data_IF_948133459429
#
_entry.id   IF_948133459429
#
_cell.length_a   1.000
_cell.length_b   1.000
_cell.length_c   1.000
_cell.angle_alpha   90.00
_cell.angle_beta   90.00
_cell.angle_gamma   90.00
#
_symmetry.space_group_name_H-M   'P 1'
#
loop_
_entity.id
_entity.type
_entity.pdbx_description
1 polymer ?
2 non-polymer ?
3 water ?
#
# COMPACT_ATOMS: atom_id res chain seq x y z
N UNK A 11 -16.30 6.22 -14.52
CA UNK A 11 -16.38 4.76 -14.43
C UNK A 11 -17.28 4.18 -15.52
N UNK A 12 -17.06 2.91 -15.85
CA UNK A 12 -17.86 2.19 -16.83
C UNK A 12 -18.88 1.33 -16.09
N UNK A 13 -20.15 1.43 -16.49
CA UNK A 13 -21.19 0.57 -15.94
C UNK A 13 -21.17 -0.77 -16.64
N UNK A 14 -21.09 -1.84 -15.87
CA UNK A 14 -20.97 -3.20 -16.37
C UNK A 14 -22.30 -3.91 -16.19
N UNK A 15 -22.72 -4.68 -17.21
CA UNK A 15 -23.95 -5.44 -17.10
C UNK A 15 -23.71 -6.74 -16.33
N UNK A 16 -24.62 -7.13 -15.45
CA UNK A 16 -24.40 -8.34 -14.64
C UNK A 16 -24.17 -9.61 -15.46
N UNK A 17 -24.69 -9.66 -16.70
CA UNK A 17 -24.48 -10.84 -17.52
C UNK A 17 -23.03 -11.02 -17.93
N UNK A 18 -22.21 -9.98 -17.76
CA UNK A 18 -20.81 -10.04 -18.15
C UNK A 18 -19.89 -10.43 -17.01
N UNK A 19 -20.42 -10.69 -15.82
CA UNK A 19 -19.61 -10.94 -14.63
C UNK A 19 -19.98 -12.30 -14.05
N UNK A 20 -18.97 -13.14 -13.87
CA UNK A 20 -19.14 -14.40 -13.16
C UNK A 20 -18.31 -14.36 -11.90
N UNK A 21 -18.85 -14.91 -10.81
CA UNK A 21 -18.11 -15.06 -9.56
C UNK A 21 -17.70 -16.50 -9.41
N UNK A 22 -16.41 -16.72 -9.16
CA UNK A 22 -15.87 -18.07 -9.12
C UNK A 22 -15.47 -18.53 -7.73
N UNK A 23 -14.81 -17.70 -6.94
CA UNK A 23 -14.38 -18.12 -5.62
C UNK A 23 -14.14 -16.92 -4.71
N UNK A 24 -14.21 -17.21 -3.41
CA UNK A 24 -13.93 -16.26 -2.33
C UNK A 24 -12.42 -16.07 -2.19
N UNK A 25 -11.96 -14.82 -2.25
CA UNK A 25 -10.53 -14.53 -2.19
C UNK A 25 -10.16 -13.63 -1.02
N UNK A 26 -11.09 -13.31 -0.15
CA UNK A 26 -10.80 -12.48 1.00
C UNK A 26 -12.04 -11.72 1.44
N UNK A 27 -11.98 -11.20 2.66
CA UNK A 27 -13.09 -10.45 3.23
C UNK A 27 -12.62 -9.05 3.59
N UNK A 28 -13.57 -8.11 3.58
CA UNK A 28 -13.24 -6.74 3.89
C UNK A 28 -14.37 -5.99 4.58
N UNK A 29 -14.29 -4.66 4.54
CA UNK A 29 -15.32 -3.82 5.15
C UNK A 29 -16.69 -4.17 4.61
N UNK A 30 -16.90 -3.95 3.30
CA UNK A 30 -18.10 -4.42 2.63
C UNK A 30 -17.84 -5.87 2.22
N UNK A 31 -18.12 -6.78 3.15
CA UNK A 31 -18.08 -8.19 2.85
C UNK A 31 -18.93 -8.43 1.61
N UNK A 32 -18.44 -9.19 0.61
CA UNK A 32 -17.11 -9.85 0.58
C UNK A 32 -16.42 -9.67 -0.76
N UNK A 33 -15.23 -10.28 -0.96
CA UNK A 33 -14.47 -10.12 -2.20
C UNK A 33 -14.31 -11.46 -2.91
N UNK A 34 -14.71 -11.52 -4.17
CA UNK A 34 -14.60 -12.72 -5.00
C UNK A 34 -13.58 -12.54 -6.11
N UNK A 35 -12.99 -13.66 -6.56
CA UNK A 35 -12.37 -13.70 -7.87
C UNK A 35 -13.41 -14.13 -8.89
N UNK A 36 -13.40 -13.47 -10.04
CA UNK A 36 -14.27 -13.89 -11.11
C UNK A 36 -13.71 -13.56 -12.48
N UNK A 37 -14.59 -13.55 -13.48
CA UNK A 37 -14.20 -13.23 -14.85
C UNK A 37 -15.13 -12.16 -15.37
N UNK A 38 -14.58 -11.27 -16.18
CA UNK A 38 -15.34 -10.17 -16.76
C UNK A 38 -15.24 -10.29 -18.27
N UNK A 39 -16.39 -10.34 -18.94
CA UNK A 39 -16.44 -10.35 -20.39
C UNK A 39 -16.44 -8.91 -20.88
N UNK A 40 -15.50 -8.59 -21.78
CA UNK A 40 -15.34 -7.23 -22.31
C UNK A 40 -15.30 -7.25 -23.82
N UNK A 41 -15.14 -6.06 -24.41
CA UNK A 41 -15.04 -5.87 -25.85
C UNK A 41 -16.20 -6.54 -26.58
N UNK A 42 -17.41 -6.39 -26.03
CA UNK A 42 -18.62 -6.97 -26.61
C UNK A 42 -18.51 -8.49 -26.75
N UNK A 43 -17.73 -9.13 -25.89
CA UNK A 43 -17.62 -10.57 -25.86
C UNK A 43 -16.32 -11.16 -26.39
N UNK A 44 -15.47 -10.36 -27.03
CA UNK A 44 -14.21 -10.86 -27.59
C UNK A 44 -13.10 -11.07 -26.57
N UNK A 45 -13.20 -10.41 -25.41
CA UNK A 45 -12.16 -10.48 -24.40
C UNK A 45 -12.77 -10.94 -23.09
N UNK A 46 -11.93 -11.54 -22.26
CA UNK A 46 -12.34 -12.07 -20.96
C UNK A 46 -11.17 -11.93 -20.00
N UNK A 47 -11.36 -11.17 -18.92
CA UNK A 47 -10.25 -10.89 -18.03
C UNK A 47 -10.57 -11.33 -16.60
N UNK A 48 -9.58 -11.81 -15.84
CA UNK A 48 -9.82 -12.14 -14.44
C UNK A 48 -9.93 -10.87 -13.62
N UNK A 49 -10.85 -10.89 -12.65
CA UNK A 49 -11.17 -9.70 -11.89
C UNK A 49 -11.40 -10.06 -10.43
N UNK A 50 -11.23 -9.05 -9.58
CA UNK A 50 -11.71 -9.12 -8.20
C UNK A 50 -13.01 -8.35 -8.14
N UNK A 51 -13.92 -8.81 -7.31
CA UNK A 51 -15.27 -8.27 -7.24
C UNK A 51 -15.58 -8.01 -5.77
N UNK A 52 -15.76 -6.74 -5.42
CA UNK A 52 -16.21 -6.34 -4.09
C UNK A 52 -17.68 -5.99 -4.20
N UNK A 53 -18.48 -6.48 -3.24
CA UNK A 53 -19.91 -6.29 -3.29
C UNK A 53 -20.38 -5.50 -2.07
N UNK A 54 -21.52 -4.82 -2.25
CA UNK A 54 -22.15 -4.05 -1.19
C UNK A 54 -23.50 -4.71 -0.90
N UNK A 55 -23.65 -5.28 0.29
CA UNK A 55 -24.78 -6.16 0.53
C UNK A 55 -26.03 -5.35 0.85
N UNK A 56 -27.19 -5.93 0.58
CA UNK A 56 -28.45 -5.20 0.72
C UNK A 56 -28.62 -4.69 2.14
N UNK A 57 -29.23 -3.50 2.27
CA UNK A 57 -29.37 -2.86 3.55
C UNK A 57 -28.33 -1.80 3.84
N UNK A 58 -27.37 -1.61 2.95
CA UNK A 58 -26.35 -0.59 3.14
C UNK A 58 -27.00 0.79 3.30
N UNK A 59 -26.33 1.63 4.08
CA UNK A 59 -26.80 2.98 4.34
C UNK A 59 -26.35 3.92 3.23
N UNK A 60 -26.86 5.15 3.28
CA UNK A 60 -26.47 6.14 2.29
C UNK A 60 -24.98 6.45 2.41
N UNK A 61 -24.48 6.58 3.64
CA UNK A 61 -23.04 6.79 3.84
C UNK A 61 -22.23 5.66 3.20
N UNK A 62 -22.65 4.42 3.44
CA UNK A 62 -21.92 3.28 2.88
C UNK A 62 -21.92 3.30 1.36
N UNK A 63 -23.05 3.66 0.75
CA UNK A 63 -23.08 3.77 -0.71
C UNK A 63 -22.15 4.87 -1.19
N UNK A 64 -22.18 6.03 -0.51
CA UNK A 64 -21.33 7.14 -0.92
C UNK A 64 -19.86 6.73 -0.84
N UNK A 65 -19.48 6.07 0.24
CA UNK A 65 -18.10 5.64 0.41
C UNK A 65 -17.74 4.54 -0.60
N UNK A 66 -18.66 3.61 -0.84
CA UNK A 66 -18.39 2.48 -1.74
C UNK A 66 -18.20 2.95 -3.17
N UNK A 67 -19.16 3.72 -3.69
CA UNK A 67 -19.06 4.22 -5.04
C UNK A 67 -18.01 5.32 -5.16
N UNK A 68 -17.74 6.04 -4.07
CA UNK A 68 -16.71 7.07 -4.12
C UNK A 68 -15.32 6.47 -4.34
N UNK A 69 -15.06 5.32 -3.73
CA UNK A 69 -13.81 4.61 -3.97
C UNK A 69 -13.63 4.30 -5.46
N UNK A 70 -14.68 3.79 -6.09
CA UNK A 70 -14.61 3.50 -7.53
C UNK A 70 -14.43 4.78 -8.33
N UNK A 71 -15.08 5.87 -7.89
CA UNK A 71 -14.94 7.13 -8.61
C UNK A 71 -13.51 7.64 -8.59
N UNK A 72 -12.83 7.46 -7.46
CA UNK A 72 -11.41 7.84 -7.36
C UNK A 72 -10.56 6.93 -8.24
N UNK A 73 -10.72 5.62 -8.07
CA UNK A 73 -9.93 4.66 -8.85
C UNK A 73 -10.08 4.89 -10.36
N UNK A 74 -11.29 5.24 -10.80
CA UNK A 74 -11.54 5.42 -12.22
C UNK A 74 -10.86 6.63 -12.83
N UNK A 75 -10.37 7.55 -12.00
CA UNK A 75 -9.62 8.70 -12.49
C UNK A 75 -8.17 8.37 -12.81
N UNK A 76 -7.67 7.22 -12.42
CA UNK A 76 -6.24 6.90 -12.50
C UNK A 76 -5.96 5.88 -13.61
N UNK A 77 -4.79 6.03 -14.23
CA UNK A 77 -4.30 5.10 -15.23
C UNK A 77 -2.79 5.02 -15.03
N UNK A 78 -2.35 4.12 -14.16
CA UNK A 78 -0.94 3.96 -13.88
C UNK A 78 -0.64 2.51 -13.57
N UNK A 79 0.56 2.07 -14.00
CA UNK A 79 0.99 0.69 -13.83
C UNK A 79 0.91 0.23 -12.38
N UNK A 80 1.19 1.13 -11.44
CA UNK A 80 1.29 0.80 -10.02
C UNK A 80 0.08 1.24 -9.22
N UNK A 81 -1.06 1.42 -9.89
CA UNK A 81 -2.34 1.70 -9.26
C UNK A 81 -3.33 0.68 -9.79
N UNK A 82 -4.09 0.06 -8.89
CA UNK A 82 -5.05 -0.97 -9.28
C UNK A 82 -6.02 -0.41 -10.31
N UNK A 83 -6.26 -1.17 -11.39
CA UNK A 83 -7.16 -0.73 -12.44
C UNK A 83 -8.61 -1.06 -12.09
N UNK A 84 -9.48 -0.09 -12.31
CA UNK A 84 -10.92 -0.30 -12.21
C UNK A 84 -11.44 -0.74 -13.57
N UNK A 85 -12.03 -1.94 -13.62
CA UNK A 85 -12.72 -2.35 -14.83
C UNK A 85 -14.08 -1.69 -14.95
N UNK A 86 -14.80 -1.57 -13.84
CA UNK A 86 -16.09 -0.92 -13.87
C UNK A 86 -16.87 -1.23 -12.61
N UNK A 87 -18.13 -0.82 -12.64
CA UNK A 87 -19.01 -0.97 -11.49
C UNK A 87 -20.35 -1.48 -12.00
N UNK A 88 -21.04 -2.20 -11.12
CA UNK A 88 -22.45 -2.47 -11.27
C UNK A 88 -23.15 -1.69 -10.17
N UNK A 89 -23.86 -0.64 -10.56
CA UNK A 89 -24.69 0.11 -9.63
C UNK A 89 -26.16 0.10 -9.99
N UNK A 90 -26.50 -0.13 -11.27
CA UNK A 90 -27.89 -0.16 -11.70
C UNK A 90 -28.60 -1.43 -11.26
N UNK A 91 -27.86 -2.49 -10.94
CA UNK A 91 -28.42 -3.71 -10.41
C UNK A 91 -27.84 -3.97 -9.04
N UNK A 92 -28.53 -4.80 -8.26
CA UNK A 92 -28.08 -5.11 -6.91
C UNK A 92 -27.78 -6.60 -6.76
N UNK A 93 -26.79 -6.95 -5.93
CA UNK A 93 -25.96 -6.05 -5.11
C UNK A 93 -24.96 -5.29 -5.96
N UNK A 94 -24.60 -4.09 -5.51
CA UNK A 94 -23.65 -3.30 -6.27
C UNK A 94 -22.26 -3.91 -6.17
N UNK A 95 -21.45 -3.68 -7.20
CA UNK A 95 -20.15 -4.34 -7.31
C UNK A 95 -19.12 -3.36 -7.84
N UNK A 96 -17.92 -3.43 -7.29
CA UNK A 96 -16.74 -2.77 -7.85
C UNK A 96 -15.83 -3.87 -8.39
N UNK A 97 -15.43 -3.72 -9.64
CA UNK A 97 -14.74 -4.78 -10.36
C UNK A 97 -13.37 -4.26 -10.75
N UNK A 98 -12.32 -4.88 -10.22
CA UNK A 98 -10.95 -4.43 -10.42
C UNK A 98 -10.10 -5.54 -11.01
N UNK A 99 -8.92 -5.17 -11.52
CA UNK A 99 -8.00 -6.18 -12.02
C UNK A 99 -7.61 -7.15 -10.89
N UNK A 100 -7.53 -8.43 -11.23
CA UNK A 100 -7.23 -9.46 -10.25
C UNK A 100 -5.74 -9.48 -9.94
N UNK A 101 -5.40 -9.49 -8.65
CA UNK A 101 -4.02 -9.52 -8.19
C UNK A 101 -3.81 -10.84 -7.47
N UNK A 102 -3.09 -11.76 -8.15
CA UNK A 102 -3.07 -13.18 -7.78
C UNK A 102 -2.47 -13.44 -6.40
N UNK A 103 -1.54 -12.59 -5.95
CA UNK A 103 -0.88 -12.77 -4.65
C UNK A 103 -1.47 -11.90 -3.53
N UNK A 104 -2.57 -11.20 -3.79
CA UNK A 104 -3.32 -10.53 -2.73
C UNK A 104 -2.52 -9.42 -2.06
N UNK A 105 -2.82 -9.21 -0.77
CA UNK A 105 -2.22 -8.12 -0.05
C UNK A 105 -0.75 -8.38 0.22
N UNK A 106 0.05 -7.31 0.09
CA UNK A 106 1.51 -7.43 0.14
C UNK A 106 1.99 -7.82 1.53
N UNK A 107 1.38 -7.31 2.59
CA UNK A 107 1.87 -7.68 3.92
C UNK A 107 1.68 -9.17 4.18
N UNK A 108 0.51 -9.70 3.85
CA UNK A 108 0.26 -11.13 4.04
C UNK A 108 1.14 -11.96 3.11
N UNK A 109 1.33 -11.50 1.86
CA UNK A 109 2.20 -12.20 0.92
C UNK A 109 3.63 -12.32 1.46
N UNK A 110 4.20 -11.20 1.91
CA UNK A 110 5.57 -11.25 2.43
C UNK A 110 5.68 -12.16 3.66
N UNK A 111 4.66 -12.16 4.52
CA UNK A 111 4.70 -13.02 5.71
C UNK A 111 4.68 -14.50 5.33
N UNK A 112 4.15 -14.84 4.16
CA UNK A 112 4.15 -16.21 3.66
C UNK A 112 5.36 -16.51 2.79
N UNK A 113 6.20 -15.52 2.54
CA UNK A 113 7.40 -15.66 1.71
C UNK A 113 8.65 -15.21 2.48
N UNK A 114 8.66 -15.41 3.80
CA UNK A 114 9.70 -14.84 4.65
C UNK A 114 11.10 -15.24 4.17
N UNK A 115 11.92 -14.24 3.88
CA UNK A 115 13.30 -14.45 3.48
C UNK A 115 13.53 -14.94 2.08
N UNK A 116 12.49 -15.05 1.26
CA UNK A 116 12.62 -15.72 -0.03
C UNK A 116 12.96 -14.81 -1.19
N UNK A 117 12.95 -13.49 -1.01
CA UNK A 117 13.26 -12.58 -2.10
C UNK A 117 14.64 -11.96 -1.90
N UNK A 118 15.19 -11.45 -2.99
CA UNK A 118 16.47 -10.76 -2.84
C UNK A 118 16.22 -9.32 -2.42
N UNK A 119 17.29 -8.68 -1.95
CA UNK A 119 17.24 -7.24 -1.67
C UNK A 119 16.79 -6.46 -2.90
N UNK A 120 17.35 -6.77 -4.08
CA UNK A 120 16.97 -6.04 -5.30
C UNK A 120 15.47 -6.20 -5.58
N UNK A 121 14.93 -7.39 -5.34
CA UNK A 121 13.50 -7.60 -5.57
C UNK A 121 12.65 -6.76 -4.63
N UNK A 122 13.03 -6.73 -3.35
CA UNK A 122 12.28 -5.94 -2.38
C UNK A 122 12.35 -4.45 -2.74
N UNK A 123 13.53 -3.97 -3.12
CA UNK A 123 13.68 -2.57 -3.48
C UNK A 123 12.87 -2.24 -4.73
N UNK A 124 12.81 -3.19 -5.67
CA UNK A 124 11.98 -3.00 -6.86
C UNK A 124 10.50 -2.88 -6.53
N UNK A 125 10.04 -3.67 -5.57
CA UNK A 125 8.65 -3.53 -5.08
C UNK A 125 8.42 -2.13 -4.52
N UNK A 126 9.36 -1.63 -3.72
CA UNK A 126 9.22 -0.28 -3.18
C UNK A 126 9.23 0.78 -4.27
N UNK A 127 10.06 0.60 -5.30
CA UNK A 127 10.04 1.57 -6.39
C UNK A 127 8.69 1.61 -7.07
N UNK A 128 8.08 0.44 -7.31
CA UNK A 128 6.74 0.41 -7.90
C UNK A 128 5.72 1.10 -7.03
N UNK A 129 5.74 0.80 -5.73
CA UNK A 129 4.82 1.49 -4.81
C UNK A 129 5.03 3.00 -4.85
N UNK A 130 6.30 3.42 -4.82
CA UNK A 130 6.60 4.85 -4.83
C UNK A 130 6.13 5.50 -6.12
N UNK A 131 6.27 4.81 -7.26
CA UNK A 131 5.79 5.37 -8.51
C UNK A 131 4.27 5.53 -8.49
N UNK A 132 3.55 4.55 -7.95
CA UNK A 132 2.12 4.72 -7.83
C UNK A 132 1.75 5.87 -6.92
N UNK A 133 2.47 6.03 -5.81
CA UNK A 133 2.18 7.13 -4.90
C UNK A 133 2.55 8.47 -5.50
N UNK A 134 3.66 8.54 -6.24
CA UNK A 134 4.01 9.79 -6.92
C UNK A 134 2.89 10.19 -7.86
N UNK A 135 2.36 9.23 -8.62
CA UNK A 135 1.24 9.51 -9.52
C UNK A 135 0.04 10.00 -8.74
N UNK A 136 -0.34 9.29 -7.68
CA UNK A 136 -1.50 9.65 -6.87
C UNK A 136 -1.38 11.08 -6.31
N UNK A 137 -0.23 11.40 -5.73
CA UNK A 137 -0.02 12.72 -5.14
C UNK A 137 -0.04 13.81 -6.19
N UNK A 138 0.56 13.53 -7.36
CA UNK A 138 0.56 14.48 -8.47
C UNK A 138 -0.85 14.71 -9.01
N UNK A 139 -1.73 13.72 -8.92
CA UNK A 139 -3.15 13.88 -9.27
C UNK A 139 -3.94 14.60 -8.18
N UNK A 140 -3.25 15.13 -7.16
CA UNK A 140 -3.84 15.91 -6.08
C UNK A 140 -4.70 15.07 -5.13
N UNK A 141 -4.31 13.82 -4.91
CA UNK A 141 -4.99 12.98 -3.92
C UNK A 141 -4.06 12.66 -2.76
N UNK A 142 -4.66 12.51 -1.58
CA UNK A 142 -3.96 11.99 -0.41
C UNK A 142 -4.59 10.65 -0.06
N UNK A 143 -3.76 9.63 0.14
CA UNK A 143 -4.29 8.30 0.37
C UNK A 143 -4.82 8.14 1.78
N UNK A 144 -4.04 8.55 2.77
CA UNK A 144 -4.34 8.58 4.20
C UNK A 144 -4.25 7.21 4.85
N UNK A 145 -4.18 6.12 4.10
CA UNK A 145 -4.21 4.77 4.66
C UNK A 145 -3.15 3.91 3.97
N UNK A 146 -2.00 4.51 3.68
CA UNK A 146 -0.95 3.79 2.97
C UNK A 146 -0.26 2.85 3.95
N UNK A 147 -0.28 1.57 3.62
CA UNK A 147 0.25 0.50 4.47
C UNK A 147 0.37 -0.70 3.55
N UNK A 148 1.25 -1.64 3.91
CA UNK A 148 1.44 -2.80 3.04
C UNK A 148 0.15 -3.60 2.87
N UNK A 149 -0.75 -3.56 3.86
CA UNK A 149 -2.04 -4.25 3.73
C UNK A 149 -2.92 -3.64 2.64
N UNK A 150 -2.60 -2.44 2.15
CA UNK A 150 -3.35 -1.79 1.08
C UNK A 150 -2.60 -1.74 -0.23
N UNK A 151 -1.52 -2.51 -0.35
CA UNK A 151 -0.83 -2.77 -1.60
C UNK A 151 -1.20 -4.18 -2.04
N UNK A 152 -1.48 -4.35 -3.33
CA UNK A 152 -1.73 -5.67 -3.89
C UNK A 152 -0.59 -6.10 -4.81
N UNK A 153 -0.42 -7.42 -4.92
CA UNK A 153 0.69 -8.00 -5.69
C UNK A 153 0.15 -8.99 -6.71
N UNK A 154 0.57 -8.84 -7.96
CA UNK A 154 0.14 -9.79 -8.98
C UNK A 154 1.12 -10.96 -9.11
N UNK A 155 0.84 -11.86 -10.05
CA UNK A 155 1.68 -13.05 -10.22
C UNK A 155 3.10 -12.70 -10.66
N UNK A 156 3.31 -11.55 -11.29
CA UNK A 156 4.61 -11.10 -11.74
C UNK A 156 5.35 -10.26 -10.70
N UNK A 157 4.86 -10.24 -9.46
CA UNK A 157 5.47 -9.52 -8.32
C UNK A 157 5.35 -8.01 -8.43
N UNK A 158 4.49 -7.53 -9.32
CA UNK A 158 4.22 -6.09 -9.44
C UNK A 158 3.30 -5.65 -8.31
N UNK A 159 3.67 -4.56 -7.65
CA UNK A 159 2.93 -4.02 -6.51
C UNK A 159 2.12 -2.82 -6.95
N UNK A 160 0.86 -2.77 -6.55
CA UNK A 160 -0.03 -1.69 -6.96
C UNK A 160 -0.77 -1.14 -5.75
N UNK A 161 -0.85 0.19 -5.67
CA UNK A 161 -1.62 0.84 -4.60
C UNK A 161 -3.09 0.53 -4.78
N UNK A 162 -3.77 0.23 -3.68
CA UNK A 162 -5.18 -0.07 -3.73
C UNK A 162 -5.84 0.54 -2.49
N UNK A 163 -7.12 0.20 -2.31
CA UNK A 163 -7.93 0.60 -1.16
C UNK A 163 -7.98 2.13 -0.99
N UNK A 164 -8.77 2.74 -1.86
CA UNK A 164 -8.94 4.19 -1.85
C UNK A 164 -10.13 4.64 -1.01
N UNK A 165 -10.60 3.78 -0.09
CA UNK A 165 -11.78 4.11 0.71
C UNK A 165 -11.61 5.35 1.56
N UNK A 166 -10.40 5.63 2.02
CA UNK A 166 -10.12 6.81 2.83
C UNK A 166 -9.43 7.92 2.06
N UNK A 167 -9.20 7.75 0.77
CA UNK A 167 -8.53 8.77 -0.03
C UNK A 167 -9.42 9.98 -0.26
N UNK A 168 -8.79 11.13 -0.41
CA UNK A 168 -9.52 12.37 -0.63
C UNK A 168 -8.72 13.25 -1.58
N UNK A 169 -9.43 14.05 -2.35
CA UNK A 169 -8.77 15.09 -3.14
C UNK A 169 -8.44 16.25 -2.23
N UNK A 170 -7.29 16.88 -2.44
CA UNK A 170 -6.87 17.99 -1.59
C UNK A 170 -7.79 19.20 -1.76
N UNK A 184 -11.44 5.59 11.44
CA UNK A 184 -10.18 5.52 12.16
C UNK A 184 -9.03 5.17 11.21
N UNK A 185 -7.92 5.86 11.37
CA UNK A 185 -6.69 5.60 10.60
C UNK A 185 -5.66 5.04 11.56
N UNK A 186 -4.98 3.95 11.21
CA UNK A 186 -4.03 3.33 12.16
C UNK A 186 -2.86 4.22 12.50
N UNK A 187 -2.71 4.47 13.80
CA UNK A 187 -1.74 5.41 14.34
C UNK A 187 -0.32 5.11 13.86
N UNK A 188 0.09 3.84 13.86
CA UNK A 188 1.51 3.59 13.68
C UNK A 188 1.98 3.72 12.23
N UNK A 189 1.07 3.99 11.30
CA UNK A 189 1.44 4.36 9.93
C UNK A 189 1.33 5.85 9.67
N UNK A 190 0.88 6.64 10.64
CA UNK A 190 0.44 8.01 10.38
C UNK A 190 1.44 9.04 10.92
N UNK A 191 1.70 10.08 10.12
CA UNK A 191 2.62 11.12 10.53
C UNK A 191 2.10 11.86 11.76
N UNK A 192 2.99 12.41 12.57
CA UNK A 192 2.54 13.09 13.81
C UNK A 192 1.55 14.21 13.56
N UNK A 193 1.72 15.00 12.50
CA UNK A 193 0.81 16.13 12.28
C UNK A 193 -0.55 15.68 11.79
N UNK A 194 -0.65 14.50 11.18
CA UNK A 194 -1.94 13.98 10.79
C UNK A 194 -2.66 13.36 11.98
N UNK A 195 -1.92 12.67 12.87
CA UNK A 195 -2.51 12.17 14.11
C UNK A 195 -3.11 13.32 14.91
N UNK A 196 -2.30 14.34 15.16
CA UNK A 196 -2.70 15.39 16.11
C UNK A 196 -3.68 16.37 15.49
N UNK A 197 -3.32 16.96 14.34
CA UNK A 197 -4.08 18.06 13.75
C UNK A 197 -4.94 17.65 12.56
N UNK A 198 -4.96 16.37 12.20
CA UNK A 198 -5.71 15.88 11.05
C UNK A 198 -5.26 16.54 9.76
N UNK A 199 -3.99 16.94 9.71
CA UNK A 199 -3.40 17.56 8.52
C UNK A 199 -2.84 16.44 7.65
N UNK A 200 -3.67 15.92 6.76
CA UNK A 200 -3.30 14.84 5.85
C UNK A 200 -2.90 15.43 4.51
N UNK A 201 -1.66 15.17 4.08
CA UNK A 201 -1.12 15.69 2.83
C UNK A 201 -0.25 14.61 2.19
N UNK A 202 0.28 14.90 1.01
CA UNK A 202 1.27 14.00 0.42
C UNK A 202 2.46 13.78 1.36
N UNK A 203 2.80 14.77 2.19
CA UNK A 203 3.93 14.62 3.11
C UNK A 203 3.62 13.66 4.25
N UNK A 204 2.35 13.59 4.68
CA UNK A 204 1.99 12.56 5.64
C UNK A 204 1.93 11.20 4.96
N UNK A 205 1.54 11.14 3.70
CA UNK A 205 1.66 9.90 2.95
C UNK A 205 3.12 9.44 2.82
N UNK A 206 4.07 10.39 2.73
CA UNK A 206 5.49 10.03 2.66
C UNK A 206 5.94 9.35 3.95
N UNK A 207 5.50 9.88 5.10
CA UNK A 207 5.75 9.20 6.35
C UNK A 207 5.25 7.75 6.29
N UNK A 208 4.01 7.57 5.83
CA UNK A 208 3.45 6.22 5.72
C UNK A 208 4.27 5.34 4.79
N UNK A 209 4.71 5.91 3.68
CA UNK A 209 5.56 5.16 2.75
C UNK A 209 6.82 4.66 3.45
N UNK A 210 7.43 5.49 4.31
CA UNK A 210 8.57 5.05 5.09
C UNK A 210 8.25 3.82 5.92
N UNK A 211 7.07 3.81 6.56
CA UNK A 211 6.64 2.62 7.29
C UNK A 211 6.48 1.43 6.35
N UNK A 212 5.90 1.66 5.17
CA UNK A 212 5.78 0.59 4.18
C UNK A 212 7.14 0.05 3.79
N UNK A 213 8.14 0.94 3.63
CA UNK A 213 9.49 0.46 3.34
C UNK A 213 9.97 -0.50 4.43
N UNK A 214 9.76 -0.12 5.69
CA UNK A 214 10.11 -1.00 6.80
C UNK A 214 9.32 -2.31 6.77
N UNK A 215 8.01 -2.25 6.49
CA UNK A 215 7.24 -3.49 6.36
C UNK A 215 7.81 -4.40 5.27
N UNK A 216 8.18 -3.83 4.12
CA UNK A 216 8.67 -4.66 3.04
C UNK A 216 10.00 -5.30 3.41
N UNK A 217 10.92 -4.50 3.96
CA UNK A 217 12.26 -5.02 4.24
C UNK A 217 12.28 -6.03 5.37
N UNK A 218 11.23 -6.06 6.21
CA UNK A 218 11.11 -7.03 7.30
C UNK A 218 10.20 -8.20 6.95
N UNK A 219 9.72 -8.29 5.71
CA UNK A 219 8.77 -9.33 5.34
C UNK A 219 7.48 -9.26 6.15
N UNK A 220 6.98 -8.05 6.34
CA UNK A 220 5.67 -7.89 6.95
C UNK A 220 5.65 -7.90 8.46
N UNK A 221 6.71 -7.43 9.12
CA UNK A 221 6.63 -7.34 10.57
C UNK A 221 5.68 -6.22 10.99
N UNK A 222 5.18 -6.34 12.21
CA UNK A 222 4.28 -5.33 12.78
C UNK A 222 5.10 -4.12 13.21
N UNK A 223 4.90 -2.94 12.62
CA UNK A 223 5.67 -1.78 13.04
C UNK A 223 5.55 -1.57 14.54
N UNK A 224 6.71 -1.40 15.19
CA UNK A 224 6.84 -1.13 16.62
C UNK A 224 6.48 -2.33 17.49
N UNK A 225 6.25 -3.51 16.90
CA UNK A 225 5.97 -4.75 17.62
C UNK A 225 4.91 -4.55 18.70
N UNK A 226 5.22 -4.89 19.95
CA UNK A 226 4.20 -4.95 20.99
C UNK A 226 3.77 -3.57 21.53
N UNK A 227 4.38 -2.48 21.07
CA UNK A 227 4.01 -1.17 21.61
C UNK A 227 2.55 -0.88 21.32
N UNK A 228 1.86 -0.29 22.30
CA UNK A 228 0.53 0.23 22.08
C UNK A 228 0.59 1.54 21.29
N UNK A 229 -0.58 1.98 20.80
CA UNK A 229 -0.64 3.24 20.06
C UNK A 229 -0.06 4.41 20.87
N UNK A 230 -0.41 4.50 22.16
CA UNK A 230 0.12 5.58 22.98
C UNK A 230 1.62 5.46 23.17
N UNK A 231 2.13 4.22 23.27
CA UNK A 231 3.57 3.98 23.36
C UNK A 231 4.29 4.32 22.06
N UNK A 232 3.65 4.05 20.92
CA UNK A 232 4.24 4.46 19.64
C UNK A 232 4.34 5.97 19.57
N UNK A 233 3.27 6.68 19.94
CA UNK A 233 3.31 8.13 19.91
C UNK A 233 4.34 8.67 20.88
N UNK A 234 4.48 8.04 22.05
CA UNK A 234 5.52 8.45 22.99
C UNK A 234 6.91 8.34 22.37
N UNK A 235 7.20 7.23 21.70
CA UNK A 235 8.53 7.03 21.14
C UNK A 235 8.81 8.01 20.00
N UNK A 236 7.84 8.18 19.12
CA UNK A 236 8.02 9.05 17.95
C UNK A 236 8.25 10.48 18.39
N UNK A 237 7.47 10.95 19.37
CA UNK A 237 7.60 12.34 19.78
C UNK A 237 8.87 12.59 20.59
N UNK A 238 9.50 11.54 21.10
CA UNK A 238 10.82 11.65 21.73
C UNK A 238 11.96 11.56 20.72
N UNK A 239 11.65 11.39 19.43
CA UNK A 239 12.68 11.28 18.41
C UNK A 239 13.13 9.87 18.09
N UNK A 240 12.59 8.87 18.74
CA UNK A 240 12.98 7.51 18.42
C UNK A 240 12.22 7.01 17.19
N UNK A 241 12.86 6.10 16.45
CA UNK A 241 12.35 5.60 15.18
C UNK A 241 12.59 4.10 15.09
N UNK A 242 11.86 3.46 14.17
CA UNK A 242 12.01 2.03 13.96
C UNK A 242 13.46 1.68 13.67
N UNK A 243 13.99 0.61 14.26
CA UNK A 243 15.38 0.21 14.00
C UNK A 243 15.49 -0.43 12.64
N UNK A 244 16.73 -0.55 12.17
CA UNK A 244 16.91 -1.08 10.83
C UNK A 244 16.45 -2.53 10.77
N UNK A 245 15.83 -2.93 9.68
CA UNK A 245 15.56 -4.34 9.42
C UNK A 245 16.87 -5.09 9.22
N UNK A 246 16.80 -6.41 9.42
CA UNK A 246 17.92 -7.26 9.06
C UNK A 246 18.17 -7.20 7.56
N UNK A 247 19.43 -7.30 7.18
CA UNK A 247 19.83 -7.37 5.76
C UNK A 247 19.35 -6.17 4.96
N UNK A 248 19.34 -5.00 5.58
CA UNK A 248 18.79 -3.85 4.90
C UNK A 248 19.91 -2.94 4.39
N UNK A 249 19.89 -2.58 3.12
CA UNK A 249 20.89 -1.64 2.59
C UNK A 249 20.88 -0.34 3.37
N UNK A 250 22.08 0.18 3.63
CA UNK A 250 22.20 1.45 4.35
C UNK A 250 21.41 2.56 3.66
N UNK A 251 21.47 2.63 2.33
CA UNK A 251 20.76 3.71 1.64
C UNK A 251 19.26 3.60 1.82
N UNK A 252 18.75 2.37 1.92
CA UNK A 252 17.33 2.15 2.09
C UNK A 252 16.90 2.58 3.49
N UNK A 253 17.69 2.24 4.52
CA UNK A 253 17.35 2.69 5.87
C UNK A 253 17.47 4.21 5.99
N UNK A 254 18.51 4.81 5.39
CA UNK A 254 18.60 6.27 5.40
C UNK A 254 17.37 6.90 4.76
N UNK A 255 16.90 6.32 3.65
CA UNK A 255 15.72 6.89 2.99
C UNK A 255 14.48 6.78 3.88
N UNK A 256 14.25 5.61 4.51
CA UNK A 256 13.07 5.54 5.37
C UNK A 256 13.17 6.51 6.55
N UNK A 257 14.38 6.69 7.10
CA UNK A 257 14.55 7.65 8.19
C UNK A 257 14.18 9.06 7.76
N UNK A 258 14.52 9.43 6.52
CA UNK A 258 14.18 10.76 6.02
C UNK A 258 12.67 10.91 5.88
N UNK A 259 11.98 9.85 5.49
CA UNK A 259 10.53 9.90 5.42
C UNK A 259 9.91 10.17 6.79
N UNK A 260 10.64 9.87 7.87
CA UNK A 260 10.13 10.04 9.22
C UNK A 260 10.65 11.31 9.89
N UNK A 261 11.02 12.32 9.12
CA UNK A 261 11.37 13.59 9.74
C UNK A 261 10.15 14.20 10.40
N UNK A 262 10.33 14.71 11.63
CA UNK A 262 9.22 15.34 12.34
C UNK A 262 8.64 16.50 11.55
N UNK A 263 9.50 17.38 11.04
CA UNK A 263 9.07 18.53 10.24
C UNK A 263 8.72 18.04 8.84
N UNK A 264 7.45 18.19 8.45
CA UNK A 264 7.00 17.60 7.20
C UNK A 264 7.71 18.19 6.00
N UNK A 265 8.11 19.46 6.05
CA UNK A 265 8.80 20.08 4.91
C UNK A 265 10.17 19.46 4.65
N UNK A 266 10.75 18.78 5.64
CA UNK A 266 12.06 18.14 5.46
C UNK A 266 11.98 16.75 4.84
N UNK A 267 10.80 16.15 4.76
CA UNK A 267 10.70 14.81 4.19
C UNK A 267 10.93 14.84 2.68
N UNK A 268 11.38 13.75 2.10
CA UNK A 268 11.49 13.71 0.63
C UNK A 268 10.10 13.84 0.03
N UNK A 269 10.04 14.40 -1.19
CA UNK A 269 8.82 14.26 -1.98
C UNK A 269 8.81 12.90 -2.65
N UNK A 270 7.63 12.46 -3.09
CA UNK A 270 7.58 11.19 -3.82
C UNK A 270 8.52 11.17 -5.02
N UNK A 271 8.69 12.30 -5.71
CA UNK A 271 9.61 12.30 -6.84
C UNK A 271 11.04 12.00 -6.39
N UNK A 272 11.45 12.53 -5.23
CA UNK A 272 12.77 12.23 -4.70
C UNK A 272 12.90 10.74 -4.40
N UNK A 273 11.86 10.15 -3.80
CA UNK A 273 11.89 8.73 -3.46
C UNK A 273 12.04 7.88 -4.71
N UNK A 274 11.25 8.18 -5.75
CA UNK A 274 11.35 7.38 -6.97
C UNK A 274 12.73 7.52 -7.58
N UNK A 275 13.25 8.75 -7.62
CA UNK A 275 14.57 8.98 -8.22
C UNK A 275 15.66 8.23 -7.48
N UNK A 276 15.65 8.29 -6.14
CA UNK A 276 16.68 7.62 -5.35
C UNK A 276 16.62 6.11 -5.55
N UNK A 277 15.42 5.54 -5.48
CA UNK A 277 15.30 4.09 -5.65
C UNK A 277 15.76 3.68 -7.04
N UNK A 278 15.44 4.48 -8.05
CA UNK A 278 15.90 4.18 -9.40
C UNK A 278 17.41 4.18 -9.50
N UNK A 279 18.05 5.18 -8.91
CA UNK A 279 19.52 5.25 -8.97
C UNK A 279 20.14 4.05 -8.27
N UNK A 280 19.58 3.64 -7.12
CA UNK A 280 20.11 2.48 -6.42
C UNK A 280 19.95 1.20 -7.23
N UNK A 281 18.79 1.01 -7.87
CA UNK A 281 18.56 -0.20 -8.64
C UNK A 281 19.48 -0.27 -9.84
N UNK A 282 19.78 0.87 -10.45
CA UNK A 282 20.62 0.88 -11.65
C UNK A 282 22.11 0.80 -11.35
N UNK A 283 22.51 1.01 -10.10
CA UNK A 283 23.87 0.80 -9.62
C UNK A 283 23.79 -0.17 -8.44
N UNK A 284 23.48 -1.44 -8.70
CA UNK A 284 23.06 -2.33 -7.60
C UNK A 284 24.13 -2.63 -6.59
N UNK A 285 25.42 -2.43 -6.90
CA UNK A 285 26.40 -2.59 -5.84
C UNK A 285 26.20 -1.59 -4.72
N UNK A 286 25.46 -0.50 -4.98
CA UNK A 286 25.14 0.46 -3.95
C UNK A 286 24.30 -0.15 -2.82
N UNK A 287 23.58 -1.22 -3.11
CA UNK A 287 22.73 -1.87 -2.12
C UNK A 287 23.46 -2.92 -1.30
N UNK A 288 24.74 -3.17 -1.59
CA UNK A 288 25.49 -4.16 -0.82
C UNK A 288 26.03 -3.60 0.48
N UNK A 289 26.10 -2.28 0.63
CA UNK A 289 26.48 -1.66 1.89
C UNK A 289 25.27 -1.71 2.80
N UNK A 290 25.33 -2.49 3.87
CA UNK A 290 24.18 -2.73 4.74
C UNK A 290 24.26 -1.86 5.97
N UNK A 291 23.11 -1.38 6.43
CA UNK A 291 23.05 -0.79 7.76
C UNK A 291 23.24 -1.87 8.81
N UNK A 292 23.92 -1.50 9.90
CA UNK A 292 24.16 -2.46 10.98
C UNK A 292 22.82 -2.88 11.58
N UNK A 293 22.60 -4.18 11.69
CA UNK A 293 21.44 -4.68 12.41
C UNK A 293 21.79 -4.75 13.90
N UNK A 294 21.03 -4.04 14.71
CA UNK A 294 21.40 -3.85 16.12
C UNK A 294 21.20 -5.17 16.85
N UNK A 295 22.24 -5.74 17.44
CA UNK A 295 22.07 -7.03 18.12
C UNK A 295 21.17 -6.91 19.34
N UNK A 296 19.88 -7.22 19.15
CA UNK A 296 18.94 -7.20 20.26
C UNK A 296 19.25 -8.27 21.29
N UNK A 297 19.82 -9.38 20.83
CA UNK A 297 19.94 -10.59 21.62
C UNK A 297 21.38 -11.07 21.53
N UNK A 298 22.05 -11.17 22.68
CA UNK A 298 23.44 -11.57 22.76
C UNK A 298 23.50 -13.09 22.87
N UNK A 299 24.13 -13.72 21.89
CA UNK A 299 24.39 -15.16 21.93
C UNK A 299 25.89 -15.33 21.82
N UNK A 300 26.51 -15.84 22.88
CA UNK A 300 27.96 -15.93 22.98
C UNK A 300 28.38 -17.38 22.77
N UNK A 301 29.24 -17.61 21.80
CA UNK A 301 29.77 -18.92 21.46
C UNK A 301 31.26 -18.79 21.24
N UNK A 302 32.01 -19.90 21.26
CA UNK A 302 33.45 -19.94 20.96
C UNK A 302 33.84 -19.13 19.72
X LIG B 1 -10.43 -3.93 4.71
X LIG B 1 -9.42 -5.66 4.65
X LIG B 1 -9.45 -2.84 4.48
X LIG B 1 -11.27 -3.91 5.92
X LIG B 1 -11.48 -2.92 2.30
X LIG B 1 -12.73 -3.14 1.54
X LIG B 1 -11.27 -1.60 2.93
X LIG B 1 -11.39 -4.07 3.42
X LIG B 1 -10.12 -4.40 0.26
X LIG B 1 -9.44 -3.82 -0.91
X LIG B 1 -11.49 -4.96 0.11
X LIG B 1 -10.16 -3.25 1.40
X LIG B 1 -9.22 -5.57 0.90
X LIG B 1 -9.83 -6.82 1.27
X LIG B 1 -9.09 -7.98 0.61
X LIG B 1 -9.71 -8.36 -0.64
X LIG B 1 -7.70 -7.56 0.14
X LIG B 1 -6.81 -7.42 1.27
X LIG B 1 -7.39 -8.80 -0.62
X LIG B 1 -7.33 -9.88 0.30
X LIG B 1 -8.66 -8.92 -1.46
X LIG B 1 -8.66 -8.05 -2.66
X LIG B 1 -9.20 -6.84 -2.86
X LIG B 1 -8.95 -6.47 -4.12
X LIG B 1 -8.27 -7.44 -4.72
X LIG B 1 -7.77 -7.59 -5.97
X LIG B 1 -7.94 -6.61 -6.87
X LIG B 1 -7.12 -8.69 -6.32
X LIG B 1 -6.92 -9.71 -5.39
X LIG B 1 -7.44 -9.56 -4.10
X LIG B 1 -8.09 -8.42 -3.81
#
# INVERSE_FOLDING_TARGET
>A
GDPNQAVLKFTTEIHPSCVTRQKVIGAGEFGEVYKGMLKTSSGKKEVPVAIKTLKAGYTEKQRVDFLGEAGIMGQFSHHNIIRLEGVISKYKPMMIITEYMENGALDKFLREKDGEFSVLQLVGMLRGIAAGMKYLANMNYVHRDLAARNILVNSNLVCKVSDFGLSRVLEDDPEATYTTSGGKIPIRWTAPEAISYRKFTSASDVWSFGIVMWEVMTYGERPYWELSNHEVMKAINDGFRLPTPMDCPSAIYQLMMQCWQQERARRPKFADIVSILDKLIRAPDSLKTLADFDPRVSIRLPSTSG
>B hetero
1 AGS PG S1G O2G O3G PB O1B O2B O3B PA O1A O2A O3A O5' C5' C4' O4' C3' O3' C2' O2' C1' N9 C8 N7 C5 C6 N6 N1 C2 N3 C4
#
